data_IF_014802534739
#
_entry.id   IF_014802534739
#
_cell.length_a   1.000
_cell.length_b   1.000
_cell.length_c   1.000
_cell.angle_alpha   90.00
_cell.angle_beta   90.00
_cell.angle_gamma   90.00
#
_symmetry.space_group_name_H-M   'P 1'
#
loop_
_entity.id
_entity.type
_entity.pdbx_description
1 polymer ?
#
# COMPACT_ATOMS: atom_id res chain seq x y z
N UNK A 1 -32.75 14.78 -28.09
CA UNK A 1 -31.69 14.89 -28.28
C UNK A 1 -31.41 14.42 -26.69
N UNK A 2 -30.98 13.66 -26.32
CA UNK A 2 -30.49 13.19 -24.87
C UNK A 2 -29.65 13.38 -24.11
N UNK A 3 -29.53 14.33 -22.94
CA UNK A 3 -28.71 15.10 -22.08
C UNK A 3 -27.77 13.99 -20.84
N UNK A 4 -27.80 13.14 -21.77
CA UNK A 4 -26.44 11.80 -21.09
C UNK A 4 -25.19 11.94 -21.88
N UNK A 5 -24.48 13.17 -22.09
CA UNK A 5 -22.64 13.51 -22.46
C UNK A 5 -22.76 14.75 -20.98
N UNK A 6 -22.82 13.69 -20.11
CA UNK A 6 -22.11 14.62 -18.83
C UNK A 6 -20.91 14.22 -19.26
N UNK A 7 -19.68 14.87 -19.65
CA UNK A 7 -18.24 15.00 -20.04
C UNK A 7 -17.77 14.68 -18.16
N UNK A 8 -17.11 12.88 -18.63
CA UNK A 8 -16.39 12.37 -17.44
C UNK A 8 -15.23 13.24 -18.11
N UNK A 9 -14.89 14.56 -17.38
CA UNK A 9 -13.30 14.72 -17.16
C UNK A 9 -12.12 13.34 -16.66
N UNK A 10 -11.91 12.85 -17.50
CA UNK A 10 -11.18 11.96 -17.80
C UNK A 10 -10.00 12.23 -17.01
N UNK A 11 -10.08 12.00 -15.18
CA UNK A 11 -9.09 12.23 -14.55
C UNK A 11 -7.89 11.11 -14.65
N UNK A 12 -7.06 11.38 -15.47
CA UNK A 12 -5.93 10.16 -15.92
C UNK A 12 -5.31 10.06 -14.96
N UNK A 13 -5.41 9.03 -13.96
CA UNK A 13 -4.54 8.86 -12.69
C UNK A 13 -3.04 7.81 -12.97
N UNK A 14 -2.17 8.19 -13.08
CA UNK A 14 -1.24 7.12 -12.99
C UNK A 14 -1.48 6.13 -12.14
N UNK A 15 -1.27 4.68 -12.95
CA UNK A 15 -1.46 3.68 -11.98
C UNK A 15 0.47 3.25 -12.60
N UNK A 16 1.11 3.00 -11.21
CA UNK A 16 1.94 2.18 -11.30
C UNK A 16 1.95 0.75 -10.54
N UNK A 17 2.00 -0.14 -12.07
CA UNK A 17 2.02 -1.67 -11.45
C UNK A 17 3.80 -2.04 -11.29
N UNK A 18 4.09 -2.55 -10.04
CA UNK A 18 5.32 -3.23 -9.85
C UNK A 18 4.85 -4.95 -10.04
N UNK A 19 6.08 -5.17 -11.08
CA UNK A 19 5.90 -6.54 -12.01
C UNK A 19 7.37 -6.95 -11.74
N UNK A 20 7.24 -7.86 -11.63
CA UNK A 20 9.17 -8.96 -11.95
C UNK A 20 9.31 -8.95 -13.36
N UNK A 21 10.28 -8.47 -13.91
CA UNK A 21 10.79 -8.51 -15.45
C UNK A 21 10.21 -10.14 -15.92
N UNK A 22 10.44 -11.01 -15.44
CA UNK A 22 10.44 -13.06 -15.45
C UNK A 22 8.94 -12.93 -15.49
N UNK A 23 7.64 -12.35 -14.51
CA UNK A 23 6.02 -12.65 -14.27
C UNK A 23 5.75 -11.81 -15.64
N UNK A 24 5.87 -12.47 -16.72
CA UNK A 24 4.93 -12.25 -18.15
C UNK A 24 3.97 -12.30 -18.17
N UNK A 25 3.05 -13.23 -17.78
CA UNK A 25 2.00 -13.76 -17.67
C UNK A 25 0.77 -12.52 -16.31
N UNK A 26 1.87 -12.46 -15.30
CA UNK A 26 1.18 -11.40 -14.51
C UNK A 26 0.81 -9.93 -15.35
N UNK A 27 2.07 -9.91 -16.09
CA UNK A 27 1.63 -8.39 -16.58
C UNK A 27 0.35 -8.23 -17.27
N UNK A 28 0.61 -9.63 -18.35
CA UNK A 28 -0.48 -9.57 -19.23
C UNK A 28 -2.06 -9.84 -18.43
N UNK A 29 -1.98 -10.33 -17.57
CA UNK A 29 -3.33 -10.48 -16.83
C UNK A 29 -3.68 -9.18 -16.24
N UNK A 30 -2.41 -8.05 -15.49
CA UNK A 30 -3.42 -6.69 -14.92
C UNK A 30 -3.42 -6.17 -16.12
N UNK A 31 -2.94 -5.95 -17.07
CA UNK A 31 -3.02 -5.02 -18.17
C UNK A 31 -4.45 -5.37 -18.88
N UNK A 32 -4.67 -6.77 -19.26
CA UNK A 32 -6.29 -7.11 -19.39
C UNK A 32 -7.02 -6.64 -18.86
N UNK A 33 -6.98 -6.71 -17.30
CA UNK A 33 -7.77 -6.11 -16.35
C UNK A 33 -8.09 -4.76 -16.24
N UNK A 34 -7.10 -3.95 -16.91
CA UNK A 34 -6.67 -2.59 -16.56
C UNK A 34 -7.36 -1.88 -18.12
N UNK A 35 -7.55 -2.54 -19.21
CA UNK A 35 -7.88 -2.28 -20.13
C UNK A 35 -9.55 -2.34 -20.85
N UNK A 36 -10.18 -3.36 -19.56
CA UNK A 36 -11.55 -3.53 -19.30
C UNK A 36 -12.19 -1.77 -19.06
N UNK A 37 -11.60 -1.17 -18.55
CA UNK A 37 -11.80 -0.01 -17.69
C UNK A 37 -11.00 1.75 -18.12
N UNK A 38 -9.79 1.05 -19.35
CA UNK A 38 -9.54 2.25 -19.46
C UNK A 38 -8.28 2.56 -18.98
N UNK A 39 -7.59 2.27 -17.65
CA UNK A 39 -7.02 2.57 -16.96
C UNK A 39 -5.57 2.30 -18.06
N UNK A 40 -4.77 3.51 -18.11
CA UNK A 40 -3.12 3.29 -18.54
C UNK A 40 -2.32 3.07 -17.49
N UNK A 41 -1.88 1.84 -17.25
CA UNK A 41 -0.75 1.51 -17.00
C UNK A 41 0.95 1.64 -16.89
N UNK A 42 1.42 2.00 -15.98
CA UNK A 42 2.98 2.45 -15.78
C UNK A 42 4.12 1.24 -15.00
N UNK A 43 4.62 0.47 -16.09
CA UNK A 43 5.33 -0.63 -15.31
C UNK A 43 6.39 0.22 -14.25
N UNK A 44 6.72 -0.68 -13.31
CA UNK A 44 7.64 -0.56 -12.39
C UNK A 44 8.50 -1.86 -12.19
N UNK A 45 9.54 -1.97 -12.73
CA UNK A 45 10.54 -3.04 -12.71
C UNK A 45 10.59 -3.70 -11.16
N UNK A 46 10.07 -4.84 -10.46
CA UNK A 46 10.05 -4.84 -9.34
C UNK A 46 12.11 -5.54 -9.11
N UNK A 47 12.02 -5.44 -7.58
CA UNK A 47 13.66 -5.66 -7.70
C UNK A 47 13.59 -7.15 -6.77
N UNK A 48 14.18 -8.19 -7.67
CA UNK A 48 14.42 -9.44 -7.05
C UNK A 48 15.26 -9.60 -6.00
N UNK A 49 14.68 -9.97 -4.76
CA UNK A 49 15.16 -9.97 -3.70
C UNK A 49 16.38 -10.59 -3.21
N UNK A 50 16.09 -12.31 -4.04
CA UNK A 50 17.75 -13.03 -4.00
C UNK A 50 18.75 -12.53 -4.77
N UNK A 51 18.79 -11.68 -5.80
CA UNK A 51 19.52 -10.91 -6.66
C UNK A 51 20.59 -9.93 -5.99
N UNK A 52 19.92 -9.29 -4.71
CA UNK A 52 20.52 -7.92 -4.35
C UNK A 52 21.91 -8.91 -3.40
N UNK A 53 22.72 -7.55 -3.99
CA UNK A 53 24.46 -7.89 -3.37
C UNK A 53 24.50 -6.95 -1.69
N UNK A 54 25.13 -7.22 -1.16
CA UNK A 54 24.90 -6.52 0.22
C UNK A 54 25.56 -5.61 0.19
N UNK A 55 25.94 -4.30 -0.88
CA UNK A 55 26.20 -2.96 -0.79
C UNK A 55 24.30 -2.21 -1.17
N UNK A 56 24.05 -2.85 -1.86
CA UNK A 56 22.54 -2.47 -2.76
C UNK A 56 21.48 -2.71 -0.99
N UNK A 57 21.78 -3.42 0.28
CA UNK A 57 21.05 -3.10 0.96
C UNK A 57 21.29 -2.36 2.13
N UNK A 58 22.14 -0.87 1.65
CA UNK A 58 22.20 0.54 2.90
C UNK A 58 20.69 0.79 3.16
N UNK A 59 19.96 0.67 2.62
CA UNK A 59 18.21 0.77 3.11
C UNK A 59 17.34 -0.13 3.91
N UNK A 60 18.21 -0.97 4.57
CA UNK A 60 17.94 -2.40 5.35
C UNK A 60 18.54 -2.05 6.39
N UNK A 61 17.55 -1.69 7.76
CA UNK A 61 18.26 -2.08 9.05
C UNK A 61 17.49 -3.55 9.51
N UNK A 62 18.28 -4.51 9.30
CA UNK A 62 18.09 -5.44 9.73
C UNK A 62 18.28 -6.01 11.32
N UNK A 63 18.99 -5.15 12.16
CA UNK A 63 18.66 -5.37 13.35
C UNK A 63 17.55 -4.95 13.88
N UNK A 64 17.39 -3.89 13.33
CA UNK A 64 15.22 -3.21 13.31
C UNK A 64 14.68 -4.28 13.08
N UNK A 65 14.63 -4.86 12.06
CA UNK A 65 13.51 -5.61 11.39
C UNK A 65 13.33 -6.69 12.96
N UNK A 66 14.81 -7.50 13.29
CA UNK A 66 14.39 -8.77 13.76
C UNK A 66 13.58 -7.92 15.35
N UNK A 67 14.13 -6.50 15.71
CA UNK A 67 13.89 -6.07 17.34
C UNK A 67 12.39 -6.25 16.63
N UNK A 68 11.50 -5.43 15.78
CA UNK A 68 10.50 -4.70 15.76
C UNK A 68 9.66 -5.66 15.29
N UNK A 69 10.18 -6.76 14.27
CA UNK A 69 9.18 -7.84 13.44
C UNK A 69 9.43 -9.26 14.10
N UNK A 70 10.24 -9.83 14.85
CA UNK A 70 10.37 -10.92 15.21
C UNK A 70 10.86 -12.09 14.41
N UNK A 71 11.37 -11.58 13.29
CA UNK A 71 11.84 -12.80 12.49
C UNK A 71 13.15 -12.06 11.59
N UNK A 72 13.59 -13.04 10.97
CA UNK A 72 14.60 -12.53 9.91
C UNK A 72 14.03 -12.81 8.69
N UNK A 73 14.25 -10.99 7.77
CA UNK A 73 13.57 -10.81 6.52
C UNK A 73 14.07 -11.86 5.51
N UNK A 74 12.84 -12.75 4.63
CA UNK A 74 13.02 -12.82 3.20
C UNK A 74 13.47 -12.07 2.69
N UNK A 75 14.35 -12.88 1.37
CA UNK A 75 14.61 -11.98 0.48
C UNK A 75 13.42 -11.74 -0.84
N UNK A 76 12.25 -12.35 -0.37
CA UNK A 76 11.35 -11.65 -1.18
C UNK A 76 10.79 -10.61 -0.68
N UNK A 77 10.81 -10.33 0.57
CA UNK A 77 9.95 -9.46 1.75
C UNK A 77 11.21 -8.27 1.51
N UNK A 78 12.65 -8.35 1.55
CA UNK A 78 13.50 -7.14 1.03
C UNK A 78 12.93 -6.61 -0.47
N UNK A 79 12.70 -7.18 -1.51
CA UNK A 79 12.33 -7.29 -2.83
C UNK A 79 11.33 -6.57 -2.98
N UNK A 80 10.30 -7.10 -2.40
CA UNK A 80 8.88 -6.35 -2.36
C UNK A 80 9.42 -5.17 -2.15
N UNK A 81 9.77 -5.06 -0.52
CA UNK A 81 9.43 -3.71 0.00
C UNK A 81 10.40 -2.48 -1.04
N UNK A 82 11.73 -2.79 -1.73
CA UNK A 82 12.41 -2.14 -2.20
C UNK A 82 11.93 -1.94 -3.54
N UNK A 83 10.72 -2.78 -4.24
CA UNK A 83 10.27 -2.20 -5.20
C UNK A 83 9.15 -1.30 -5.13
N UNK A 84 8.46 -1.64 -3.68
CA UNK A 84 7.73 -0.19 -3.38
C UNK A 84 8.73 1.12 -3.48
N UNK A 85 9.85 1.06 -2.81
CA UNK A 85 10.87 2.48 -2.63
C UNK A 85 10.88 2.93 -3.91
N UNK A 86 11.17 2.03 -5.02
CA UNK A 86 11.53 2.42 -6.50
C UNK A 86 10.20 3.10 -6.74
N UNK A 87 9.09 2.29 -6.48
CA UNK A 87 7.55 2.84 -7.31
C UNK A 87 7.14 4.53 -6.40
N UNK A 88 8.16 4.57 -5.12
CA UNK A 88 7.64 6.20 -4.77
C UNK A 88 8.72 6.81 -5.15
N UNK A 89 9.94 6.48 -5.63
CA UNK A 89 10.85 7.25 -6.11
C UNK A 89 10.79 7.55 -7.72
N UNK A 90 9.71 6.69 -8.41
CA UNK A 90 9.28 6.95 -9.60
C UNK A 90 8.46 8.13 -9.71
N UNK A 91 7.18 8.07 -9.03
CA UNK A 91 6.31 8.82 -8.85
C UNK A 91 6.13 10.34 -8.52
N UNK A 92 7.64 10.63 -7.27
CA UNK A 92 8.14 11.67 -6.56
C UNK A 92 8.90 12.21 -8.12
N UNK A 93 9.47 11.93 -8.92
CA UNK A 93 10.47 12.26 -10.18
C UNK A 93 9.24 12.59 -11.26
N UNK A 94 8.17 11.98 -11.57
CA UNK A 94 6.84 12.62 -12.72
C UNK A 94 6.39 13.74 -12.11
N UNK A 95 6.59 14.21 -11.03
CA UNK A 95 5.91 15.26 -10.27
C UNK A 95 4.09 14.90 -10.68
N UNK A 96 3.84 13.79 -10.31
CA UNK A 96 2.47 13.77 -10.80
C UNK A 96 1.77 14.30 -8.99
N UNK A 97 0.49 14.85 -9.21
CA UNK A 97 -0.25 15.42 -8.36
C UNK A 97 -0.50 14.33 -7.13
N UNK A 98 -1.08 13.25 -7.91
CA UNK A 98 -1.50 11.88 -7.25
C UNK A 98 -1.20 10.48 -8.16
N UNK A 99 -1.36 9.73 -7.44
CA UNK A 99 -0.58 8.06 -8.27
C UNK A 99 -1.57 7.21 -7.66
N UNK A 100 -1.56 5.75 -8.34
CA UNK A 100 -1.73 4.73 -7.59
C UNK A 100 -1.05 4.14 -7.93
N UNK A 101 -0.57 3.03 -6.84
CA UNK A 101 0.50 2.11 -7.20
C UNK A 101 -0.12 0.56 -6.48
N UNK A 102 -0.43 -0.32 -7.55
CA UNK A 102 -0.62 -1.99 -7.50
C UNK A 102 0.61 -2.54 -7.39
N UNK A 103 0.23 -3.83 -6.82
CA UNK A 103 1.14 -5.03 -7.16
C UNK A 103 0.44 -5.89 -8.85
N UNK A 104 1.19 -6.73 -9.75
CA UNK A 104 1.10 -7.19 -10.78
C UNK A 104 -0.29 -8.39 -10.75
N UNK A 105 -0.28 -8.79 -9.39
CA UNK A 105 -1.84 -9.41 -9.26
C UNK A 105 -3.47 -9.20 -8.35
N UNK A 106 -3.57 -7.95 -9.10
CA UNK A 106 -4.91 -7.60 -8.54
C UNK A 106 -5.52 -7.44 -9.74
N UNK A 107 -7.16 -7.07 -9.91
CA UNK A 107 -7.74 -6.58 -10.82
C UNK A 107 -8.44 -5.90 -10.74
N UNK A 108 -8.80 -5.07 -11.46
CA UNK A 108 -9.40 -3.79 -11.14
C UNK A 108 -10.69 -4.05 -11.23
N UNK A 109 -11.77 -3.27 -9.89
CA UNK A 109 -13.64 -3.36 -10.16
C UNK A 109 -13.80 -1.76 -11.08
N UNK A 110 -15.29 -2.12 -11.23
CA UNK A 110 -15.76 -1.05 -11.60
C UNK A 110 -16.20 0.19 -10.84
N UNK A 111 -15.91 0.07 -9.66
CA UNK A 111 -15.99 1.29 -8.83
C UNK A 111 -14.67 1.91 -8.31
N UNK A 112 -13.36 1.28 -9.13
CA UNK A 112 -12.29 2.42 -8.76
C UNK A 112 -12.33 3.45 -9.54
N UNK A 113 -11.88 3.32 -10.56
CA UNK A 113 -12.07 4.85 -11.37
C UNK A 113 -13.06 6.05 -10.43
N UNK A 114 -14.13 5.88 -10.80
CA UNK A 114 -15.42 6.51 -9.67
C UNK A 114 -14.98 7.18 -8.37
N UNK A 115 -13.98 6.00 -8.06
CA UNK A 115 -13.55 6.28 -6.12
C UNK A 115 -12.61 7.52 -6.70
N UNK A 116 -11.48 6.51 -7.49
CA UNK A 116 -10.09 8.07 -7.62
C UNK A 116 -11.07 9.26 -7.65
N UNK A 117 -11.36 9.39 -8.97
CA UNK A 117 -12.41 10.62 -9.26
C UNK A 117 -12.58 11.28 -8.09
N UNK A 118 -13.72 11.09 -7.52
CA UNK A 118 -14.63 11.38 -6.25
C UNK A 118 -13.25 12.06 -4.92
N UNK A 119 -12.43 11.24 -4.44
CA UNK A 119 -11.47 11.41 -3.37
C UNK A 119 -10.17 12.37 -3.95
N UNK A 120 -10.37 12.06 -5.58
CA UNK A 120 -9.22 13.68 -5.87
C UNK A 120 -9.35 14.99 -5.71
N UNK A 121 -10.95 15.26 -5.29
CA UNK A 121 -11.41 16.39 -4.85
C UNK A 121 -11.64 16.83 -3.55
N UNK A 122 -10.55 15.68 -2.52
CA UNK A 122 -10.90 15.96 -1.42
C UNK A 122 -9.61 16.27 -0.68
N UNK A 123 -9.24 16.81 0.21
CA UNK A 123 -8.04 17.23 0.91
C UNK A 123 -8.01 16.69 2.19
N UNK A 124 -6.48 17.11 2.65
CA UNK A 124 -6.52 15.95 4.69
C UNK A 124 -5.98 14.68 4.14
N UNK A 125 -5.79 14.26 3.12
CA UNK A 125 -4.84 12.60 2.53
C UNK A 125 -3.70 12.99 2.00
N UNK A 126 -2.93 12.18 2.68
CA UNK A 126 -1.47 11.70 1.84
C UNK A 126 -2.06 10.24 1.48
N UNK A 127 -1.56 9.30 2.12
CA UNK A 127 -2.00 8.17 1.37
C UNK A 127 -4.10 7.19 1.40
N UNK A 128 -4.47 6.69 0.88
CA UNK A 128 -5.93 5.61 1.14
C UNK A 128 -4.83 4.57 0.60
N UNK A 129 -5.26 3.42 1.52
CA UNK A 129 -5.08 1.96 1.14
C UNK A 129 -6.41 1.36 0.31
N UNK A 130 -6.27 0.73 -0.77
CA UNK A 130 -7.64 0.57 -1.70
C UNK A 130 -7.76 -0.78 -1.34
N UNK A 131 -6.73 -1.84 -0.37
CA UNK A 131 -7.32 -3.00 -0.45
C UNK A 131 -6.67 -3.80 0.71
N UNK A 132 -7.38 -3.95 1.77
CA UNK A 132 -7.04 -5.42 2.97
C UNK A 132 -7.35 -6.37 3.08
N UNK A 133 -5.98 -7.45 3.87
CA UNK A 133 -6.59 -9.12 4.03
C UNK A 133 -8.15 -8.98 4.73
N UNK A 134 -7.78 -7.55 5.58
CA UNK A 134 -9.01 -7.60 7.11
C UNK A 134 -8.75 -6.64 7.42
N UNK A 135 -10.29 -6.41 7.55
CA UNK A 135 -10.86 -4.88 8.15
C UNK A 135 -11.13 -4.77 9.63
N UNK A 136 -11.50 -4.49 10.45
CA UNK A 136 -11.42 -4.54 12.03
C UNK A 136 -11.85 -2.88 12.84
N UNK A 137 -12.58 -3.26 13.50
CA UNK A 137 -13.37 -1.70 14.40
C UNK A 137 -13.09 -0.86 13.27
N UNK A 138 -13.75 -0.70 12.10
CA UNK A 138 -13.80 0.44 11.21
C UNK A 138 -14.49 1.49 11.42
N UNK A 139 -14.04 2.59 11.31
CA UNK A 139 -14.23 4.29 11.59
C UNK A 139 -14.09 4.63 10.42
N UNK A 140 -15.21 4.96 10.00
CA UNK A 140 -15.35 5.74 9.41
C UNK A 140 -15.48 7.29 9.20
N UNK A 141 -14.62 7.99 8.37
CA UNK A 141 -14.04 9.66 8.25
C UNK A 141 -15.07 9.97 7.48
N UNK A 142 -15.57 9.56 6.23
CA UNK A 142 -16.27 10.17 5.56
C UNK A 142 -17.08 9.15 3.97
N UNK A 143 -18.11 9.68 3.68
CA UNK A 143 -18.63 9.07 2.44
C UNK A 143 -18.01 9.14 1.03
N UNK A 144 -17.82 8.82 0.16
CA UNK A 144 -17.49 9.11 -0.89
C UNK A 144 -18.24 8.54 -2.38
N UNK A 145 -18.35 9.20 -3.29
CA UNK A 145 -19.21 8.87 -4.35
C UNK A 145 -19.22 7.56 -4.88
N UNK A 146 -20.28 6.59 -5.16
CA UNK A 146 -20.18 4.90 -5.86
C UNK A 146 -20.62 4.40 -4.63
N UNK A 147 -20.90 4.98 -3.16
CA UNK A 147 -21.06 4.06 -1.77
C UNK A 147 -19.90 3.63 -1.43
N UNK A 148 -18.82 3.85 -1.29
CA UNK A 148 -17.87 3.35 -0.70
C UNK A 148 -17.41 4.57 0.23
N UNK A 149 -16.47 4.33 1.26
CA UNK A 149 -16.02 5.40 2.53
C UNK A 149 -14.80 5.35 2.57
N UNK A 150 -14.36 6.26 3.40
CA UNK A 150 -12.63 6.05 3.81
C UNK A 150 -12.97 6.49 5.40
N UNK A 151 -12.04 5.83 5.99
CA UNK A 151 -12.07 5.66 7.62
C UNK A 151 -10.56 5.13 7.89
N UNK A 152 -10.55 4.46 8.98
CA UNK A 152 -9.73 3.87 9.73
C UNK A 152 -9.26 3.19 10.77
N UNK A 153 -9.09 2.10 10.67
CA UNK A 153 -9.14 0.82 11.42
C UNK A 153 -8.68 0.72 13.20
N UNK A 154 -9.03 0.92 14.26
CA UNK A 154 -9.03 0.74 15.66
C UNK A 154 -7.80 -0.60 15.83
N UNK A 155 -7.56 -1.49 14.96
CA UNK A 155 -7.03 -2.75 14.92
C UNK A 155 -6.24 -2.88 13.79
N UNK A 156 -5.52 -3.55 13.84
CA UNK A 156 -3.93 -4.18 12.92
C UNK A 156 -2.85 -4.99 13.31
N UNK A 157 -1.85 -4.93 12.59
CA UNK A 157 -2.16 -5.10 11.37
C UNK A 157 -3.35 -5.70 10.62
N UNK A 158 -3.47 -4.74 9.06
CA UNK A 158 -4.57 -5.33 8.37
C UNK A 158 -3.83 -6.07 7.13
N UNK A 159 -3.06 -5.92 6.93
CA UNK A 159 -2.24 -6.37 5.84
C UNK A 159 -2.38 -6.34 3.88
N UNK A 160 -1.64 -6.50 3.21
CA UNK A 160 -1.71 -6.23 2.10
C UNK A 160 -1.32 -4.90 1.55
N UNK A 161 -0.21 -4.91 0.90
CA UNK A 161 0.10 -3.65 0.07
C UNK A 161 -0.16 -3.57 -1.40
N UNK A 162 -0.65 -4.42 -2.07
CA UNK A 162 -1.40 -4.41 -3.17
C UNK A 162 -1.97 -3.48 -3.92
N UNK A 163 -2.39 -2.20 -3.54
CA UNK A 163 -2.97 -1.35 -4.12
C UNK A 163 -3.22 -0.45 -2.90
N UNK A 164 -2.54 0.80 -3.26
CA UNK A 164 -2.87 2.09 -2.52
C UNK A 164 -2.85 3.33 -3.42
N UNK A 165 -3.83 4.46 -3.39
CA UNK A 165 -3.60 5.92 -4.04
C UNK A 165 -2.33 6.87 -2.72
N UNK A 166 -1.69 7.96 -3.51
CA UNK A 166 -1.36 8.82 -2.42
C UNK A 166 -0.71 9.72 -3.09
N UNK A 167 -1.07 10.94 -2.64
CA UNK A 167 -0.97 12.32 -3.30
C UNK A 167 0.73 12.20 -3.60
N UNK A 168 1.50 13.88 -4.27
CA UNK A 168 2.92 13.54 -4.36
C UNK A 168 3.45 13.94 -2.81
N UNK A 169 2.94 14.67 -1.69
CA UNK A 169 3.29 14.66 -0.82
C UNK A 169 3.26 13.85 0.41
N UNK A 170 2.72 12.78 0.01
CA UNK A 170 2.45 11.59 0.63
C UNK A 170 3.27 10.73 0.28
N UNK A 171 3.39 10.41 -1.06
CA UNK A 171 4.78 9.61 -1.77
C UNK A 171 6.29 10.19 -0.99
N UNK A 172 6.46 11.22 -0.18
CA UNK A 172 7.18 11.72 -0.28
C UNK A 172 7.90 11.50 1.32
N UNK A 173 6.54 11.97 2.39
CA UNK A 173 6.34 11.35 3.65
C UNK A 173 6.44 10.33 3.71
N UNK A 174 5.59 9.13 3.16
CA UNK A 174 5.84 7.79 3.05
C UNK A 174 7.59 7.31 3.06
N UNK A 175 8.02 7.66 1.53
CA UNK A 175 9.44 7.17 1.36
C UNK A 175 10.31 7.82 2.77
N UNK A 176 10.18 9.26 3.10
CA UNK A 176 11.10 9.31 4.24
C UNK A 176 11.33 8.58 5.02
N UNK A 177 9.71 8.16 5.62
CA UNK A 177 9.24 7.35 7.06
C UNK A 177 9.63 5.61 7.03
N UNK A 178 9.76 5.64 5.42
CA UNK A 178 9.71 4.07 5.38
C UNK A 178 11.16 3.58 5.51
N UNK A 179 12.45 4.28 5.01
CA UNK A 179 13.68 4.02 5.17
C UNK A 179 14.32 4.60 6.66
N UNK A 180 15.62 3.51 6.98
CA UNK A 180 15.31 2.29 5.96
C UNK A 180 14.37 0.98 6.81
N UNK A 181 14.29 0.08 5.63
CA UNK A 181 13.52 -1.15 6.28
C UNK A 181 13.44 -1.53 7.31
N UNK A 182 12.96 -1.83 8.25
CA UNK A 182 12.90 -1.95 9.75
C UNK A 182 11.47 -3.02 10.20
N UNK A 183 10.41 -3.39 9.10
CA UNK A 183 9.28 -3.35 9.11
C UNK A 183 8.86 -4.41 7.81
N UNK A 184 8.23 -5.54 7.48
CA UNK A 184 7.64 -5.77 6.12
C UNK A 184 6.53 -4.55 5.92
N UNK A 185 6.82 -4.07 4.67
CA UNK A 185 6.13 -3.42 4.05
C UNK A 185 5.10 -2.97 3.79
N UNK A 186 3.87 -3.54 4.17
CA UNK A 186 2.39 -3.48 4.77
C UNK A 186 2.39 -3.17 5.97
N UNK A 187 3.20 -3.36 6.73
CA UNK A 187 2.98 -3.04 7.87
C UNK A 187 3.60 -1.55 8.51
N UNK A 188 4.60 -1.51 7.45
CA UNK A 188 5.17 0.27 7.53
C UNK A 188 4.24 1.12 6.84
N UNK A 189 3.50 0.67 5.61
CA UNK A 189 2.47 1.87 4.67
C UNK A 189 1.21 1.81 5.89
N UNK A 190 1.20 0.98 7.02
CA UNK A 190 -0.09 1.48 7.44
C UNK A 190 0.05 2.57 8.75
N UNK A 191 1.50 2.98 8.92
CA UNK A 191 1.92 3.86 10.38
C UNK A 191 1.79 5.23 10.08
N UNK A 192 0.72 5.30 9.43
CA UNK A 192 1.17 7.44 9.12
C UNK A 192 1.21 8.16 10.68
N UNK A 193 1.00 7.45 11.59
CA UNK A 193 1.15 7.85 13.27
C UNK A 193 2.77 8.24 13.68
N UNK A 194 3.89 7.34 12.46
CA UNK A 194 4.85 7.48 12.56
C UNK A 194 5.43 7.72 11.44
N UNK A 195 5.52 8.24 10.86
CA UNK A 195 5.64 9.27 9.72
C UNK A 195 5.16 10.54 9.22
N UNK A 196 4.29 10.84 10.01
CA UNK A 196 3.79 12.10 10.02
C UNK A 196 2.73 12.18 8.91
N UNK A 197 2.01 10.99 8.10
CA UNK A 197 1.18 10.83 6.42
C UNK A 197 -0.44 10.71 7.20
N UNK A 198 -1.28 11.74 6.52
CA UNK A 198 -2.12 10.98 6.86
C UNK A 198 -2.73 10.01 5.81
N UNK A 199 -2.96 8.48 6.52
CA UNK A 199 -3.39 7.24 5.86
C UNK A 199 -5.08 7.19 6.46
N UNK A 200 -5.56 6.94 5.12
CA UNK A 200 -6.88 6.54 5.19
C UNK A 200 -6.99 4.82 4.59
N UNK A 201 -8.11 3.88 4.86
CA UNK A 201 -8.41 3.25 4.44
C UNK A 201 -9.79 2.84 3.39
N UNK A 202 -10.15 2.08 2.31
CA UNK A 202 -11.61 2.47 1.62
C UNK A 202 -12.20 0.97 2.51
N UNK A 203 -13.42 1.21 2.50
CA UNK A 203 -14.31 0.07 4.02
C UNK A 203 -14.30 -1.26 2.76
N UNK A 204 -14.58 -0.66 1.44
CA UNK A 204 -14.83 -1.97 0.66
C UNK A 204 -13.57 -2.54 -0.17
N UNK A 205 -12.73 -3.06 -1.22
CA UNK A 205 -11.74 -3.30 -1.89
C UNK A 205 -12.06 -2.40 -3.57
N UNK A 206 -11.16 -1.84 -3.32
CA UNK A 206 -11.30 -1.31 -5.20
C UNK A 206 -10.70 -1.98 -5.88
N UNK A 207 -9.67 -3.38 -5.20
CA UNK A 207 -9.22 -4.17 -6.37
C UNK A 207 -9.43 -5.52 -5.62
N UNK A 208 -9.56 -6.25 -6.56
CA UNK A 208 -9.54 -7.89 -6.19
C UNK A 208 -8.10 -8.92 -6.50
N UNK A 209 -8.37 -9.08 -5.03
CA UNK A 209 -6.48 -10.29 -4.92
C UNK A 209 -7.76 -12.00 -5.10
N UNK A 210 -6.63 -12.34 -6.18
CA UNK A 210 -7.05 -13.41 -6.62
C UNK A 210 -7.02 -14.49 -5.74
N UNK A 211 -8.36 -15.38 -5.50
CA UNK A 211 -8.18 -16.26 -4.06
C UNK A 211 -6.92 -17.22 -4.21
N UNK A 212 -6.11 -17.38 -5.55
CA UNK A 212 -4.97 -18.35 -5.50
C UNK A 212 -3.63 -17.51 -5.62
N UNK A 213 -3.67 -16.60 -5.57
CA UNK A 213 -2.26 -15.50 -5.84
C UNK A 213 -1.32 -16.83 -4.49
N UNK A 214 -0.55 -17.81 -4.86
CA UNK A 214 0.75 -17.95 -4.38
C UNK A 214 1.31 -16.86 -4.44
N UNK A 215 1.32 -16.25 -3.06
CA UNK A 215 2.29 -14.93 -2.54
C UNK A 215 3.55 -15.65 -2.97
N UNK A 216 4.61 -14.77 -4.17
CA UNK A 216 5.75 -15.51 -4.56
C UNK A 216 6.29 -15.31 -2.94
N UNK A 217 6.05 -14.36 -2.14
CA UNK A 217 7.14 -14.14 -0.19
C UNK A 217 6.63 -15.52 0.42
N UNK A 218 5.28 -16.38 -0.17
CA UNK A 218 5.49 -17.49 0.73
C UNK A 218 5.57 -18.61 -0.01
N UNK A 219 6.95 -19.28 -0.31
CA UNK A 219 6.99 -20.35 -1.20
C UNK A 219 6.88 -21.60 -0.06
N UNK A 220 7.07 -21.70 0.98
CA UNK A 220 6.09 -22.44 2.23
C UNK A 220 5.64 -21.49 3.45
N UNK A 221 4.75 -22.06 3.95
CA UNK A 221 4.11 -21.49 5.46
C UNK A 221 5.22 -22.25 6.27
N UNK A 222 6.09 -23.14 5.97
CA UNK A 222 7.07 -23.59 6.55
C UNK A 222 8.31 -22.84 6.70
N UNK A 223 8.29 -21.95 5.12
CA UNK A 223 9.65 -21.47 5.61
C UNK A 223 9.72 -20.02 6.33
N UNK A 224 8.12 -19.55 6.24
CA UNK A 224 7.85 -18.14 7.07
C UNK A 224 7.88 -18.67 8.40
N UNK A 225 7.59 -19.71 9.27
CA UNK A 225 7.97 -20.14 10.32
C UNK A 225 8.95 -20.30 10.89
N UNK A 226 10.14 -20.86 9.98
CA UNK A 226 11.54 -21.13 10.17
C UNK A 226 12.39 -19.71 10.38
N UNK A 227 11.72 -18.40 9.67
CA UNK A 227 12.34 -17.26 9.88
C UNK A 227 11.86 -16.65 11.37
N UNK A 228 11.23 -17.42 11.89
CA UNK A 228 10.83 -16.44 13.56
C UNK A 228 11.77 -16.99 14.14
N UNK A 229 12.24 -15.73 15.10
CA UNK A 229 13.20 -15.64 16.27
C UNK A 229 12.56 -16.43 17.67
N UNK A 230 13.70 -17.01 18.05
CA UNK A 230 13.27 -17.83 19.24
C UNK A 230 12.27 -16.77 20.37
N UNK A 231 11.18 -16.99 21.77
CA UNK A 231 10.66 -16.61 22.18
C UNK A 231 10.92 -15.74 23.15
N UNK A 232 12.43 -15.70 23.49
CA UNK A 232 13.23 -14.89 24.76
C UNK A 232 13.92 -13.86 23.55
N UNK A 233 14.00 -14.11 22.55
CA UNK A 233 14.67 -12.84 21.51
C UNK A 233 13.51 -11.74 21.44
N UNK A 234 12.30 -12.26 21.47
CA UNK A 234 11.11 -11.49 21.16
C UNK A 234 10.46 -10.29 21.66
N UNK A 235 11.18 -10.35 23.28
CA UNK A 235 10.67 -9.50 24.23
C UNK A 235 10.29 -7.86 23.73
N UNK A 236 11.11 -7.62 23.29
CA UNK A 236 11.58 -6.32 22.38
C UNK A 236 10.70 -5.88 21.38
N UNK A 237 9.86 -7.39 20.37
CA UNK A 237 8.89 -7.18 19.09
C UNK A 237 7.27 -7.22 20.10
N UNK A 238 7.41 -7.68 21.23
CA UNK A 238 5.94 -7.62 22.21
C UNK A 238 5.81 -6.09 22.73
N UNK A 239 7.13 -5.40 22.94
CA UNK A 239 7.27 -4.21 23.78
C UNK A 239 6.58 -3.07 22.46
N UNK A 240 7.15 -3.10 21.36
CA UNK A 240 7.00 -2.64 20.28
C UNK A 240 5.83 -2.47 19.61
N UNK A 241 5.10 -3.99 19.72
CA UNK A 241 3.87 -4.26 18.81
C UNK A 241 2.55 -3.46 20.05
N UNK A 242 2.97 -3.58 21.23
CA UNK A 242 1.87 -3.09 22.57
C UNK A 242 2.05 -1.08 22.42
N UNK A 243 3.07 -0.76 22.33
CA UNK A 243 3.41 0.45 21.97
C UNK A 243 2.83 1.21 20.54
N UNK A 244 2.66 0.07 19.48
CA UNK A 244 2.72 0.78 17.94
C UNK A 244 1.04 0.32 17.75
N UNK A 245 0.53 -0.49 18.65
CA UNK A 245 -0.79 -0.81 19.12
C UNK A 245 -1.94 0.24 19.29
N UNK A 246 -1.11 0.79 20.43
CA UNK A 246 -1.78 1.89 21.63
C UNK A 246 -1.71 3.00 20.44
N UNK A 247 -0.77 3.33 19.93
CA UNK A 247 -0.68 4.21 18.79
C UNK A 247 -1.60 4.39 17.61
N UNK A 248 -1.79 3.07 16.90
CA UNK A 248 -2.79 3.05 16.13
C UNK A 248 -4.47 3.36 16.72
N UNK A 249 -4.23 2.87 17.76
CA UNK A 249 -5.85 3.45 18.53
C UNK A 249 -5.76 5.14 17.89
N UNK A 250 -5.09 6.15 19.49
CA UNK A 250 -5.16 7.38 19.69
C UNK A 250 -4.72 7.82 17.90
N UNK A 251 -4.17 7.10 16.53
CA UNK A 251 -4.09 8.58 15.31
C UNK A 251 -6.02 7.60 15.18
N UNK A 252 -6.07 6.18 14.98
CA UNK A 252 -7.15 6.67 14.76
C UNK A 252 -9.03 7.10 15.11
N UNK A 253 -8.76 7.22 16.24
CA UNK A 253 -9.51 8.21 17.19
C UNK A 253 -9.48 9.82 17.04
N UNK A 254 -7.97 9.67 16.98
CA UNK A 254 -7.74 11.29 17.28
C UNK A 254 -7.75 12.07 14.93
N UNK A 255 -8.50 11.33 13.95
CA UNK A 255 -8.29 12.18 13.05
C UNK A 255 -9.73 12.73 12.73
N UNK A 256 -9.06 14.66 12.19
CA UNK A 256 -10.03 15.05 11.72
C UNK A 256 -10.54 14.42 10.50
N UNK A 257 -11.96 14.68 10.03
CA UNK A 257 -12.33 14.31 8.54
C UNK A 257 -11.86 15.05 7.21
N UNK A 258 -11.83 14.50 6.08
CA UNK A 258 -11.42 14.97 5.02
C UNK A 258 -11.87 16.96 4.85
N UNK A 259 -11.52 17.27 4.50
CA UNK A 259 -11.64 18.54 3.92
C UNK A 259 -12.36 18.59 2.09
N UNK A 260 -13.14 19.22 1.91
CA UNK A 260 -13.44 19.75 0.56
C UNK A 260 -12.67 20.45 -0.17
N UNK A 261 -11.68 20.46 -1.42
CA UNK A 261 -10.80 21.42 -1.90
C UNK A 261 -11.55 22.46 -2.39
N UNK A 262 -11.32 23.86 -1.89
CA UNK A 262 -11.74 24.50 -2.88
C UNK A 262 -12.62 25.73 -1.58
N UNK A 263 -12.88 25.15 -0.50
CA UNK A 263 -13.84 26.37 0.15
C UNK A 263 -12.91 26.67 1.34
#
# INVERSE_FOLDING_TARGET
>A
MNDKERLFVSISVPVYVINLARSAQRWDDVTASADQFGIELRRVEAVEGKLLQPDELGNFDEAGFRRRHGKIALPAEIGCYFSHIKALEAIIAAQEPYAVVVEDDVRFTPDFLPFISSVSKLEGWDVIKLVNHRTSAYRRFDKVEGGNSIGRCLHGPLGSSAAYLLTRKGAIKLLAAIKPMSLPYDVALERGWAGDYELYLTERPLVELPHVALSTIADSRETYAKARLPVYKRISTLIFRATDYIRRIAYALGSKGLGVAGK
#
